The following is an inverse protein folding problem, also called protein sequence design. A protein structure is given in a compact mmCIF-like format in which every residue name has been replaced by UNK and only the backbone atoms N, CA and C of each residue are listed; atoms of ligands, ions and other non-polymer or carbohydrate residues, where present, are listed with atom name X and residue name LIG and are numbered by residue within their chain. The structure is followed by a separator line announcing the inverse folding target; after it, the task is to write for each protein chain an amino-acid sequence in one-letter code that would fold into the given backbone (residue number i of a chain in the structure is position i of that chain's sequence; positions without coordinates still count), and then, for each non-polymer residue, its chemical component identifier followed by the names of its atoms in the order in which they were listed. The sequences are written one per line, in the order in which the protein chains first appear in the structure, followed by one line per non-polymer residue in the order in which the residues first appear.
data_IF_434007605973
#
_entry.id   IF_434007605973
#
_cell.length_a   1.000
_cell.length_b   1.000
_cell.length_c   1.000
_cell.angle_alpha   90.00
_cell.angle_beta   90.00
_cell.angle_gamma   90.00
#
_symmetry.space_group_name_H-M   'P 1'
#
loop_
_entity.id
_entity.type
_entity.pdbx_description
1 polymer ?
#
# COMPACT_ATOMS: atom_id res chain seq x y z
N UNK A 1 -5.74 8.34 11.48
CA UNK A 1 -4.32 8.57 10.57
C UNK A 1 -4.69 9.17 9.14
N UNK A 2 -4.23 10.06 8.84
CA UNK A 2 -4.02 11.09 7.96
C UNK A 2 -3.36 10.47 6.94
N UNK A 3 -3.91 10.63 5.61
CA UNK A 3 -4.24 9.60 4.30
C UNK A 3 -2.24 10.00 4.18
N UNK A 4 -1.94 11.23 4.52
CA UNK A 4 -0.62 11.17 4.09
C UNK A 4 0.61 10.28 4.57
N UNK A 5 0.03 9.98 6.09
CA UNK A 5 1.30 9.37 6.87
C UNK A 5 0.64 7.33 6.54
N UNK A 6 -0.56 7.75 6.18
CA UNK A 6 -0.93 6.19 5.62
C UNK A 6 0.07 6.17 3.99
N UNK A 7 0.34 6.94 3.08
CA UNK A 7 0.81 7.19 2.21
C UNK A 7 2.49 6.71 2.21
N UNK A 8 3.06 7.48 3.40
CA UNK A 8 4.51 6.90 4.05
C UNK A 8 4.47 5.68 3.85
N UNK A 9 3.56 5.33 5.10
CA UNK A 9 3.55 3.70 5.87
C UNK A 9 3.78 2.74 4.47
N UNK A 10 2.56 2.90 3.33
CA UNK A 10 2.21 2.28 2.79
C UNK A 10 3.74 2.00 1.42
N UNK A 11 4.00 3.29 1.15
CA UNK A 11 5.27 2.84 0.43
C UNK A 11 6.37 2.31 1.54
N UNK A 12 6.78 2.44 2.58
CA UNK A 12 7.48 1.86 3.51
C UNK A 12 7.56 0.42 3.71
N UNK A 13 6.19 -0.08 3.72
CA UNK A 13 5.31 -1.47 3.75
C UNK A 13 5.71 -2.22 2.16
N UNK A 14 5.56 -1.71 1.10
CA UNK A 14 5.79 -2.25 -0.30
C UNK A 14 6.70 -1.48 -0.69
N UNK A 15 8.11 -2.12 -0.57
CA UNK A 15 9.29 -1.34 -1.41
C UNK A 15 9.16 -1.41 -2.70
N UNK A 16 8.87 -2.57 -3.06
CA UNK A 16 8.48 -2.82 -4.30
C UNK A 16 7.42 -2.11 -5.77
N UNK A 17 6.34 -1.31 -4.77
CA UNK A 17 5.63 -0.82 -5.52
C UNK A 17 5.96 0.56 -5.65
N UNK A 18 5.44 1.54 -6.35
CA UNK A 18 5.38 3.16 -6.52
C UNK A 18 4.07 3.66 -6.18
N UNK A 19 3.80 3.67 -4.83
CA UNK A 19 2.37 4.00 -4.53
C UNK A 19 1.99 5.41 -4.06
N UNK A 20 1.02 6.43 -4.74
CA UNK A 20 0.68 7.93 -4.51
C UNK A 20 -0.59 7.53 -4.30
N UNK A 21 -0.49 9.29 -3.31
CA UNK A 21 -2.09 9.50 -3.67
C UNK A 21 -2.42 10.92 -4.68
N UNK A 22 -3.29 10.65 -5.52
CA UNK A 22 -3.15 11.61 -6.67
C UNK A 22 -4.13 12.80 -5.88
N UNK A 23 -4.35 13.69 -6.84
CA UNK A 23 -5.30 14.76 -6.59
C UNK A 23 -6.82 14.96 -7.17
N UNK A 24 -7.23 14.79 -5.84
CA UNK A 24 -8.97 14.13 -6.07
C UNK A 24 -9.01 12.75 -5.23
N UNK A 25 -8.13 12.21 -4.30
CA UNK A 25 -8.45 11.28 -3.11
C UNK A 25 -7.94 9.41 -3.89
N UNK A 26 -7.43 9.77 -5.06
CA UNK A 26 -7.39 8.75 -5.84
C UNK A 26 -5.91 8.03 -5.38
N UNK A 27 -5.99 6.37 -5.37
CA UNK A 27 -4.85 5.79 -4.69
C UNK A 27 -4.53 5.13 -6.27
N UNK A 28 -2.91 5.14 -6.23
CA UNK A 28 -2.22 4.28 -7.31
C UNK A 28 -0.87 3.87 -6.79
N UNK A 29 -1.11 2.49 -7.07
CA UNK A 29 -0.01 1.74 -7.16
C UNK A 29 0.92 0.85 -8.21
N UNK A 30 2.01 1.39 -8.67
CA UNK A 30 2.32 0.54 -10.06
C UNK A 30 3.54 -0.06 -9.70
N UNK A 31 3.75 -1.29 -10.17
CA UNK A 31 4.35 -2.68 -9.80
C UNK A 31 4.13 -3.45 -11.20
N UNK A 32 4.10 -4.84 -10.91
CA UNK A 32 3.53 -5.37 -12.17
C UNK A 32 2.56 -5.45 -12.85
N UNK A 33 1.82 -5.00 -11.88
CA UNK A 33 0.14 -4.67 -12.59
C UNK A 33 0.28 -2.74 -11.74
N UNK A 34 -1.05 -2.28 -12.54
CA UNK A 34 -1.30 -1.40 -12.22
C UNK A 34 -2.41 -1.14 -11.74
N UNK A 35 -2.62 -0.21 -10.34
CA UNK A 35 -4.02 -0.23 -9.62
C UNK A 35 -4.27 0.98 -9.68
N UNK A 36 -5.26 1.15 -9.57
CA UNK A 36 -6.14 2.38 -8.90
C UNK A 36 -8.06 1.98 -8.58
N UNK A 37 -7.40 3.14 -7.59
CA UNK A 37 -8.77 3.04 -6.28
C UNK A 37 -9.17 4.36 -5.87
N UNK A 38 -10.20 4.39 -5.57
CA UNK A 38 -10.93 5.47 -5.24
C UNK A 38 -10.96 5.55 -3.43
N UNK A 39 -10.12 4.37 -2.85
CA UNK A 39 -10.18 4.13 -1.49
C UNK A 39 -9.19 3.49 -0.77
N UNK A 40 -8.56 3.58 0.08
CA UNK A 40 -7.18 2.80 0.79
C UNK A 40 -7.45 1.63 0.83
N UNK A 41 -8.92 1.41 1.38
CA UNK A 41 -9.12 -0.43 1.68
C UNK A 41 -9.16 -0.82 0.56
N UNK A 42 -9.57 0.04 -0.88
CA UNK A 42 -9.53 -0.71 -2.29
C UNK A 42 -8.13 -1.32 -2.66
N UNK A 43 -7.28 -0.31 -2.42
CA UNK A 43 -5.82 -0.04 -2.85
C UNK A 43 -5.20 -1.08 -1.94
N UNK A 44 -5.59 -1.62 -0.47
CA UNK A 44 -4.78 -2.55 -0.28
C UNK A 44 -5.56 -3.82 -0.42
N UNK A 45 -7.36 -4.10 -0.74
CA UNK A 45 -7.71 -5.00 -0.90
C UNK A 45 -7.18 -5.78 -2.16
N UNK A 46 -7.11 -4.89 -3.42
CA UNK A 46 -6.51 -5.31 -4.51
C UNK A 46 -4.81 -5.61 -4.36
N UNK A 47 -3.81 -5.22 -3.63
CA UNK A 47 -2.83 -5.30 -3.36
C UNK A 47 -2.39 -7.03 -2.26
N UNK A 48 -3.38 -7.11 -2.02
CA UNK A 48 -3.54 -8.43 -0.92
C UNK A 48 -4.09 -9.25 -1.85
N UNK A 49 -4.42 -9.29 -3.44
CA UNK A 49 -4.76 -9.79 -4.48
C UNK A 49 -3.62 -10.02 -5.18
N UNK A 50 -2.73 -9.53 -5.88
CA UNK A 50 -1.75 -9.12 -6.99
C UNK A 50 -0.14 -9.55 -6.28
N UNK A 51 0.10 -9.49 -5.06
CA UNK A 51 1.05 -9.01 -3.91
C UNK A 51 0.99 -9.83 -2.72
N UNK A 52 0.30 -11.00 -2.71
CA UNK A 52 -0.17 -11.62 -1.23
C UNK A 52 1.18 -11.75 -0.68
N UNK A 53 2.55 -11.80 -1.55
CA UNK A 53 4.28 -11.86 -0.51
C UNK A 53 4.41 -11.01 -0.08
N UNK A 54 4.18 -9.90 -0.88
CA UNK A 54 4.56 -8.41 -0.28
C UNK A 54 3.82 -8.17 1.11
N UNK A 55 2.78 -8.41 1.05
CA UNK A 55 1.36 -8.02 2.24
C UNK A 55 1.81 -9.27 3.26
N UNK A 56 2.40 -10.49 2.89
CA UNK A 56 2.71 -11.54 4.09
C UNK A 56 4.03 -10.70 4.86
N UNK A 57 5.46 -10.21 4.00
CA UNK A 57 6.45 -9.48 4.52
C UNK A 57 5.98 -7.91 5.15
N UNK A 58 5.02 -7.17 4.95
CA UNK A 58 4.61 -5.86 5.35
C UNK A 58 3.94 -6.14 6.48
N UNK A 59 3.41 -7.30 6.80
CA UNK A 59 2.68 -7.92 8.11
C UNK A 59 4.02 -8.28 8.84
N UNK A 60 5.17 -8.83 8.81
CA UNK A 60 5.96 -8.86 9.30
C UNK A 60 6.85 -7.59 9.75
N UNK A 61 7.22 -7.01 9.31
CA UNK A 61 7.69 -5.51 9.40
C UNK A 61 6.76 -4.59 10.54
N UNK A 62 5.31 -5.35 10.23
CA UNK A 62 4.87 -4.71 11.24
C UNK A 62 4.46 -4.76 12.77
N UNK A 63 5.04 -6.33 12.68
CA UNK A 63 5.00 -7.42 13.96
C UNK A 63 6.23 -6.80 14.72
N UNK A 64 7.73 -6.63 13.97
CA UNK A 64 8.80 -5.84 14.62
C UNK A 64 8.52 -4.80 14.96
N UNK A 65 8.14 -3.78 14.32
CA UNK A 65 8.08 -2.30 14.49
C UNK A 65 6.99 -2.15 16.40
N UNK A 66 6.13 -3.37 16.05
CA UNK A 66 5.40 -3.06 17.72
C UNK A 66 5.91 -4.03 18.84
N UNK A 67 7.21 -4.39 18.53
CA UNK A 67 7.88 -4.81 19.82
C UNK A 67 9.15 -3.53 20.34
#
# INVERSE_FOLDING_TARGET
MSDALLLLFLQRLFPRWSIRLERGGVWRAEGDVHISASSREGLVGVLATVDPDGVAEAVRVLEEVGR
#
